data_IF_497699776228
#
_entry.id   IF_497699776228
#
_cell.length_a   1.000
_cell.length_b   1.000
_cell.length_c   1.000
_cell.angle_alpha   90.00
_cell.angle_beta   90.00
_cell.angle_gamma   90.00
#
_symmetry.space_group_name_H-M   'P 1'
#
loop_
_entity.id
_entity.type
_entity.pdbx_description
1 polymer ?
#
# COMPACT_ATOMS: atom_id res chain seq x y z
N UNK A 1 -8.39 -6.56 -26.74
CA UNK A 1 -8.38 -5.21 -24.94
C UNK A 1 -9.82 -5.42 -24.50
N UNK A 2 -11.09 -5.70 -25.24
CA UNK A 2 -11.84 -6.29 -23.78
C UNK A 2 -12.42 -6.82 -23.41
N UNK A 3 -11.38 -8.45 -23.37
CA UNK A 3 -11.38 -9.64 -22.95
C UNK A 3 -10.79 -9.51 -21.64
N UNK A 4 -9.00 -9.08 -22.06
CA UNK A 4 -7.91 -9.02 -21.24
C UNK A 4 -8.57 -7.62 -19.87
N UNK A 5 -9.77 -6.75 -20.59
CA UNK A 5 -9.52 -5.55 -19.17
C UNK A 5 -11.04 -6.92 -18.77
N UNK A 6 -11.57 -7.30 -18.66
CA UNK A 6 -12.56 -8.17 -18.18
C UNK A 6 -11.79 -9.00 -17.32
N UNK A 7 -10.61 -10.10 -17.96
CA UNK A 7 -10.05 -10.68 -16.97
C UNK A 7 -8.95 -10.08 -15.70
N UNK A 8 -8.55 -8.85 -16.28
CA UNK A 8 -8.34 -8.19 -15.22
C UNK A 8 -8.82 -7.41 -13.92
N UNK A 9 -10.41 -7.25 -14.25
CA UNK A 9 -11.23 -7.52 -13.49
C UNK A 9 -11.69 -8.21 -12.48
N UNK A 10 -11.49 -9.55 -13.69
CA UNK A 10 -11.72 -11.07 -12.44
C UNK A 10 -10.78 -11.46 -11.38
N UNK A 11 -9.58 -11.16 -11.87
CA UNK A 11 -8.40 -11.55 -11.03
C UNK A 11 -8.14 -10.55 -10.28
N UNK A 12 -8.52 -9.25 -10.02
CA UNK A 12 -7.65 -8.36 -9.31
C UNK A 12 -8.93 -8.17 -8.25
N UNK A 13 -10.24 -9.30 -8.42
CA UNK A 13 -11.57 -9.41 -7.45
C UNK A 13 -11.09 -9.76 -5.99
N UNK A 14 -10.69 -9.25 -4.86
CA UNK A 14 -10.85 -9.57 -3.41
C UNK A 14 -11.46 -11.05 -2.98
N UNK A 15 -11.02 -11.66 -2.19
CA UNK A 15 -11.61 -13.03 -1.98
C UNK A 15 -12.86 -12.27 -0.83
N UNK A 16 -13.66 -13.35 -1.29
CA UNK A 16 -14.88 -12.87 -0.25
C UNK A 16 -14.88 -12.81 1.09
N UNK A 17 -14.90 -12.22 1.73
CA UNK A 17 -14.54 -11.57 3.46
C UNK A 17 -13.65 -11.21 3.79
N UNK A 18 -13.02 -10.71 2.30
CA UNK A 18 -11.68 -9.93 2.69
C UNK A 18 -11.69 -8.45 2.34
N UNK A 19 -13.05 -7.99 2.03
CA UNK A 19 -13.21 -6.40 1.19
C UNK A 19 -12.82 -5.75 1.61
N UNK A 20 -12.99 -5.57 3.32
CA UNK A 20 -11.98 -4.42 4.13
C UNK A 20 -10.62 -4.04 4.16
N UNK A 21 -9.64 -5.40 3.26
CA UNK A 21 -8.93 -4.54 2.97
C UNK A 21 -8.61 -3.73 1.53
N UNK A 22 -9.69 -3.82 0.91
CA UNK A 22 -10.12 -2.07 -0.21
C UNK A 22 -10.23 -0.85 0.54
N UNK A 23 -10.98 -0.86 1.64
CA UNK A 23 -11.05 0.41 2.62
C UNK A 23 -9.56 0.51 3.21
N UNK A 24 -8.82 -0.23 3.64
CA UNK A 24 -7.82 -0.27 3.80
C UNK A 24 -6.60 0.05 3.37
N UNK A 25 -6.82 -0.06 1.86
CA UNK A 25 -5.80 0.31 0.55
C UNK A 25 -6.39 1.98 0.57
N UNK A 26 -7.65 2.15 0.47
CA UNK A 26 -7.69 4.15 0.23
C UNK A 26 -7.34 4.73 1.63
N UNK A 27 -7.61 3.66 2.51
CA UNK A 27 -7.09 5.06 3.45
C UNK A 27 -5.58 5.11 3.84
N UNK A 28 -4.88 4.15 3.37
CA UNK A 28 -3.17 4.29 2.55
C UNK A 28 -3.23 5.53 1.91
N UNK A 29 -4.02 5.30 0.77
CA UNK A 29 -3.79 5.98 -0.55
C UNK A 29 -4.71 7.52 -0.22
N UNK A 30 -5.00 7.45 0.69
CA UNK A 30 -5.75 8.97 0.97
C UNK A 30 -4.65 9.51 2.02
N UNK A 31 -4.02 8.88 3.05
CA UNK A 31 -3.08 9.25 3.95
C UNK A 31 -1.56 9.66 3.08
N UNK A 32 -1.30 8.98 1.99
CA UNK A 32 0.45 9.39 1.13
C UNK A 32 -0.47 10.99 0.25
N UNK A 33 -1.58 10.96 0.22
CA UNK A 33 -1.72 12.55 -1.04
C UNK A 33 -2.04 13.18 0.18
N UNK A 34 -2.54 12.65 1.59
CA UNK A 34 -2.96 14.27 2.58
C UNK A 34 -1.10 14.51 3.47
N UNK A 35 -0.47 13.94 3.10
CA UNK A 35 1.17 13.48 3.54
C UNK A 35 1.64 15.46 3.44
N UNK A 36 1.63 15.44 2.51
CA UNK A 36 1.90 17.20 2.08
C UNK A 36 1.73 18.10 3.05
N UNK A 37 -0.26 18.33 3.31
CA UNK A 37 -0.73 19.15 4.00
C UNK A 37 0.00 19.22 5.87
N UNK A 38 0.72 18.81 6.00
CA UNK A 38 1.34 18.23 7.45
C UNK A 38 2.32 19.10 7.15
N UNK A 39 2.43 19.91 8.48
CA UNK A 39 3.70 21.21 8.73
C UNK A 39 4.83 20.28 8.99
N UNK A 40 4.62 19.17 9.70
CA UNK A 40 5.61 18.71 10.15
C UNK A 40 6.19 17.28 9.51
N UNK A 41 7.26 17.57 8.59
CA UNK A 41 7.41 16.54 7.63
C UNK A 41 7.97 15.25 8.45
N UNK A 42 8.81 15.12 9.58
CA UNK A 42 8.88 13.67 10.25
C UNK A 42 8.06 13.39 10.34
N UNK A 43 6.94 13.69 11.21
CA UNK A 43 5.44 13.15 12.26
C UNK A 43 4.81 12.47 10.91
N UNK A 44 4.67 13.01 9.80
CA UNK A 44 3.61 12.87 8.55
C UNK A 44 4.80 11.37 8.21
N UNK A 45 6.17 11.43 7.97
CA UNK A 45 6.20 10.48 7.43
C UNK A 45 6.42 9.63 8.52
N UNK A 46 6.99 9.18 9.70
CA UNK A 46 6.55 8.02 10.93
C UNK A 46 5.29 7.80 10.89
N UNK A 47 4.26 8.29 10.78
CA UNK A 47 2.83 7.69 10.86
C UNK A 47 2.61 7.13 9.31
N UNK A 48 3.14 7.72 8.30
CA UNK A 48 3.00 6.89 6.94
C UNK A 48 3.72 5.67 7.22
N UNK A 49 5.18 5.28 7.22
CA UNK A 49 5.64 3.81 7.51
C UNK A 49 4.97 3.14 8.29
N UNK A 50 4.85 3.80 9.57
CA UNK A 50 3.85 2.69 10.24
C UNK A 50 2.87 1.66 9.88
N UNK A 51 2.03 2.81 9.44
CA UNK A 51 0.98 2.15 8.37
C UNK A 51 0.92 1.36 7.33
N UNK A 52 1.85 1.70 6.55
CA UNK A 52 3.03 1.03 5.55
C UNK A 52 3.01 -0.40 5.68
N UNK A 53 3.67 -1.15 7.34
CA UNK A 53 4.21 -1.64 7.64
C UNK A 53 3.46 -3.14 8.46
N UNK A 54 1.98 -2.03 8.68
CA UNK A 54 0.99 -2.57 9.40
C UNK A 54 0.15 -3.60 8.17
N UNK A 55 -0.01 -2.45 7.41
CA UNK A 55 -0.47 -3.06 6.02
C UNK A 55 0.27 -4.79 5.04
N UNK A 56 1.65 -3.75 5.35
CA UNK A 56 2.55 -5.19 4.61
C UNK A 56 2.47 -6.60 5.46
N UNK A 57 1.86 -6.32 6.86
CA UNK A 57 2.10 -7.74 7.31
C UNK A 57 0.60 -8.07 7.25
N UNK A 58 -0.35 -7.70 7.22
CA UNK A 58 -2.25 -7.76 7.14
C UNK A 58 -1.68 -8.70 5.58
N UNK A 59 -1.32 -8.35 4.44
CA UNK A 59 -1.51 -8.70 3.38
C UNK A 59 -0.56 -9.66 3.34
N UNK A 60 0.61 -10.00 3.85
CA UNK A 60 1.45 -11.00 3.88
C UNK A 60 0.92 -12.27 4.42
N UNK A 61 0.19 -12.06 5.32
CA UNK A 61 -0.45 -12.94 6.24
C UNK A 61 -2.00 -13.47 5.27
N UNK A 62 -2.57 -12.63 5.18
CA UNK A 62 -4.13 -13.24 5.00
C UNK A 62 -4.20 -13.23 2.93
N UNK A 63 -3.72 -12.07 2.19
CA UNK A 63 -3.22 -12.45 0.78
C UNK A 63 -4.61 -12.03 0.36
N UNK A 64 -4.61 -10.74 0.23
CA UNK A 64 -6.13 -10.51 0.14
C UNK A 64 -7.04 -10.78 -1.44
N UNK A 65 -5.72 -11.22 -2.40
CA UNK A 65 -6.38 -11.51 -3.81
C UNK A 65 -6.39 -12.85 -4.02
N UNK A 66 -7.73 -12.93 -4.96
CA UNK A 66 -7.46 -14.65 -5.28
C UNK A 66 -5.94 -15.20 -6.06
N UNK A 67 -5.75 -13.99 -6.95
CA UNK A 67 -4.25 -14.82 -7.51
C UNK A 67 -2.95 -14.57 -6.86
N UNK A 68 -2.06 -15.52 -6.60
CA UNK A 68 -0.98 -15.52 -5.92
C UNK A 68 0.09 -14.54 -6.44
N UNK A 69 0.08 -14.48 -7.68
CA UNK A 69 1.14 -13.32 -8.40
C UNK A 69 0.44 -11.59 -8.21
N UNK A 70 -1.17 -11.40 -8.15
CA UNK A 70 -1.46 -10.18 -7.14
C UNK A 70 -0.76 -10.15 -5.89
N UNK A 71 -0.92 -11.04 -5.61
CA UNK A 71 -0.37 -11.11 -3.57
C UNK A 71 1.07 -10.67 -3.71
N UNK A 72 1.82 -11.49 -4.38
CA UNK A 72 3.75 -11.03 -4.95
C UNK A 72 4.05 -9.60 -5.31
N UNK A 73 3.11 -9.47 -6.33
CA UNK A 73 2.64 -7.75 -6.63
C UNK A 73 2.88 -6.62 -5.89
N UNK A 74 1.52 -6.87 -5.23
CA UNK A 74 1.17 -6.02 -4.18
C UNK A 74 2.11 -5.76 -2.88
N UNK A 75 3.09 -7.15 -2.44
CA UNK A 75 4.26 -7.10 -1.60
C UNK A 75 5.14 -6.33 -2.07
N UNK A 76 5.56 -6.55 -3.46
CA UNK A 76 6.41 -6.05 -3.87
C UNK A 76 6.48 -4.51 -4.08
N UNK A 77 5.41 -3.80 -4.12
CA UNK A 77 4.49 -2.81 -4.75
C UNK A 77 4.78 -1.97 -3.33
N UNK A 78 4.70 -3.05 -2.02
CA UNK A 78 4.11 -2.11 -0.65
C UNK A 78 5.88 -2.03 -0.21
N UNK A 79 7.00 -3.22 -0.73
CA UNK A 79 8.64 -3.01 -0.42
C UNK A 79 9.22 -2.17 -0.86
N UNK A 80 8.79 -1.48 -2.15
CA UNK A 80 9.16 -0.69 -2.67
C UNK A 80 9.34 0.70 -1.85
N UNK A 81 7.42 1.10 -1.95
CA UNK A 81 6.98 2.04 -1.17
C UNK A 81 7.69 2.57 0.01
N UNK A 82 8.21 1.32 0.92
CA UNK A 82 8.75 1.52 2.23
C UNK A 82 9.87 1.97 2.44
N UNK A 83 10.71 1.43 0.99
CA UNK A 83 12.20 1.70 0.71
C UNK A 83 12.43 2.87 0.16
N UNK A 84 11.41 3.72 -0.10
CA UNK A 84 11.32 5.06 -0.89
C UNK A 84 11.33 5.56 0.09
N UNK A 85 10.37 5.78 1.16
CA UNK A 85 10.05 6.50 2.61
C UNK A 85 11.14 6.73 3.62
N UNK A 86 11.65 5.25 3.47
CA UNK A 86 13.12 4.87 4.48
C UNK A 86 14.04 5.81 3.75
N UNK A 87 14.39 6.15 2.76
CA UNK A 87 15.43 6.60 1.92
C UNK A 87 15.13 8.19 2.27
N UNK A 88 13.68 8.39 2.05
CA UNK A 88 13.37 10.02 2.17
C UNK A 88 13.32 10.59 3.49
N UNK A 89 13.17 9.40 4.68
CA UNK A 89 13.51 9.82 6.12
C UNK A 89 15.05 10.31 6.20
N UNK A 90 15.70 9.53 5.83
CA UNK A 90 17.31 9.89 6.20
C UNK A 90 17.69 11.41 5.32
N UNK A 91 16.92 11.67 3.86
CA UNK A 91 17.02 13.12 3.88
C UNK A 91 16.27 14.45 4.89
N UNK A 92 15.14 13.70 5.05
CA UNK A 92 14.57 14.66 6.32
C UNK A 92 15.74 15.56 7.32
N UNK A 93 16.37 14.99 7.91
CA UNK A 93 17.18 15.20 8.95
C UNK A 93 18.33 15.98 8.27
N UNK A 94 18.55 15.86 7.27
CA UNK A 94 20.18 16.50 6.47
C UNK A 94 19.65 18.34 5.65
N UNK A 95 18.29 18.07 6.46
CA UNK A 95 18.16 19.60 5.68
C UNK A 95 18.00 20.56 7.15
#
# INVERSE_FOLDING_TARGET
VKFIRAATVLTFRFRPGKEWYAVMFSIRDTLIVLSPLFSEASTSIVLVTILLYVILIAIAHDKPWRLPQANSLSIVVQIVLLTILDLGSFFVDST
#
